data_IF_218449275120
#
_entry.id   IF_218449275120
#
_cell.length_a   1.000
_cell.length_b   1.000
_cell.length_c   1.000
_cell.angle_alpha   90.00
_cell.angle_beta   90.00
_cell.angle_gamma   90.00
#
_symmetry.space_group_name_H-M   'P 1'
#
loop_
_entity.id
_entity.type
_entity.pdbx_description
1 polymer ?
#
# COMPACT_ATOMS: atom_id res chain seq x y z
N UNK A 1 -1.43 0.18 -21.55
CA UNK A 1 -1.87 -1.11 -21.13
C UNK A 1 -1.60 -1.61 -19.93
N UNK A 2 -0.43 -1.06 -19.54
CA UNK A 2 0.10 -1.09 -17.71
C UNK A 2 -0.58 -0.16 -17.23
N UNK A 3 -0.54 1.36 -18.20
CA UNK A 3 -1.48 2.25 -17.31
C UNK A 3 -2.48 2.02 -16.74
N UNK A 4 -3.45 1.21 -17.60
CA UNK A 4 -5.05 0.62 -17.58
C UNK A 4 -4.86 0.42 -16.32
N UNK A 5 -4.16 -1.08 -15.77
CA UNK A 5 -4.69 -1.77 -14.89
C UNK A 5 -4.05 -1.08 -13.55
N UNK A 6 -2.87 0.28 -13.64
CA UNK A 6 -2.43 0.66 -12.34
C UNK A 6 -3.50 1.96 -12.26
N UNK A 7 -3.86 2.58 -13.35
CA UNK A 7 -5.12 3.69 -13.21
C UNK A 7 -6.35 3.25 -12.28
N UNK A 8 -6.92 1.72 -13.06
CA UNK A 8 -8.29 0.93 -12.43
C UNK A 8 -7.71 0.51 -10.99
N UNK A 9 -6.96 0.12 -10.68
CA UNK A 9 -6.64 -0.15 -8.86
C UNK A 9 -6.35 0.95 -7.92
N UNK A 10 -5.99 2.19 -8.74
CA UNK A 10 -5.52 3.01 -8.04
C UNK A 10 -7.57 4.02 -7.66
N UNK A 11 -8.36 3.85 -8.67
CA UNK A 11 -9.67 3.94 -8.46
C UNK A 11 -10.62 3.08 -7.91
N UNK A 12 -10.10 1.77 -7.76
CA UNK A 12 -10.87 0.38 -6.76
C UNK A 12 -10.53 1.06 -5.73
N UNK A 13 -9.42 1.08 -5.06
CA UNK A 13 -8.78 1.55 -3.91
C UNK A 13 -9.48 2.83 -3.37
N UNK A 14 -10.43 3.49 -3.87
CA UNK A 14 -10.79 4.85 -3.40
C UNK A 14 -12.26 4.74 -2.76
N UNK A 15 -12.92 3.34 -2.52
CA UNK A 15 -13.94 2.90 -1.94
C UNK A 15 -15.47 3.45 -3.18
N UNK A 16 -15.38 3.11 -3.93
CA UNK A 16 -16.71 2.51 -4.73
C UNK A 16 -17.17 1.61 -4.63
N UNK A 17 -18.67 0.94 -3.93
CA UNK A 17 -19.68 0.12 -3.27
C UNK A 17 -18.33 -1.39 -3.00
N UNK A 18 -17.46 -1.36 -3.14
CA UNK A 18 -15.80 -2.19 -2.53
C UNK A 18 -15.03 -2.63 -3.40
N UNK A 19 -13.93 -2.27 -2.71
CA UNK A 19 -12.98 -2.72 -1.92
C UNK A 19 -11.84 -2.10 -1.15
N UNK A 20 -11.02 -2.79 -0.27
CA UNK A 20 -9.95 -1.92 0.25
C UNK A 20 -10.14 -1.40 1.06
N UNK A 21 -10.89 0.09 1.05
CA UNK A 21 -11.10 0.94 1.89
C UNK A 21 -12.46 2.02 2.62
N UNK A 22 -13.04 0.71 2.48
CA UNK A 22 -14.83 1.30 2.11
C UNK A 22 -15.12 2.00 3.60
N UNK A 23 -14.41 1.73 4.87
CA UNK A 23 -14.71 2.00 6.07
C UNK A 23 -14.21 3.77 5.98
N UNK A 24 -13.07 4.06 4.88
CA UNK A 24 -12.61 5.80 4.65
C UNK A 24 -12.85 6.56 3.88
N UNK A 25 -13.48 7.54 3.73
CA UNK A 25 -14.34 8.83 3.40
C UNK A 25 -13.26 9.27 2.45
N UNK A 26 -13.35 9.45 1.37
CA UNK A 26 -12.08 10.91 0.11
C UNK A 26 -12.60 12.05 0.89
N UNK A 27 -11.30 12.84 1.15
CA UNK A 27 -11.67 14.37 1.37
C UNK A 27 -11.26 14.86 -0.07
N UNK A 28 -11.63 16.28 -0.06
CA UNK A 28 -12.01 17.10 -1.15
C UNK A 28 -10.62 17.73 -1.46
N UNK A 29 -10.11 17.43 -1.11
CA UNK A 29 -8.53 17.86 -1.20
C UNK A 29 -7.99 16.99 -2.17
N UNK A 30 -8.29 16.41 -3.89
CA UNK A 30 -7.44 15.89 -4.72
C UNK A 30 -6.90 16.12 -5.89
N UNK A 31 -5.66 16.34 -5.36
CA UNK A 31 -4.73 16.47 -6.66
C UNK A 31 -4.32 15.34 -7.48
N UNK A 32 -4.16 15.84 -8.57
CA UNK A 32 -4.09 15.06 -9.57
C UNK A 32 -2.96 13.51 -9.73
N UNK A 33 -3.78 12.55 -9.11
CA UNK A 33 -2.90 11.36 -9.36
C UNK A 33 -2.58 11.37 -7.45
N UNK A 34 -3.01 12.04 -6.45
CA UNK A 34 -3.10 11.76 -5.12
C UNK A 34 -4.50 11.54 -4.40
N UNK A 35 -4.26 10.33 -3.87
CA UNK A 35 -5.85 10.30 -3.35
C UNK A 35 -5.60 10.59 -1.57
N UNK A 36 -6.21 11.35 -0.68
CA UNK A 36 -6.48 11.31 0.49
C UNK A 36 -7.81 10.50 0.90
N UNK A 37 -7.51 9.59 1.93
CA UNK A 37 -8.73 9.05 2.45
C UNK A 37 -8.20 9.40 4.15
N UNK A 38 -9.75 9.18 5.00
CA UNK A 38 -9.86 9.38 5.90
C UNK A 38 -11.02 8.48 7.08
N UNK A 39 -10.28 8.29 7.67
CA UNK A 39 -11.52 7.42 8.56
C UNK A 39 -12.34 7.99 9.42
N UNK A 40 -13.56 7.35 10.05
CA UNK A 40 -14.32 7.92 10.97
C UNK A 40 -13.96 8.68 12.44
N UNK A 41 -12.35 7.70 12.49
CA UNK A 41 -11.44 8.16 13.68
C UNK A 41 -10.48 9.48 13.35
N UNK A 42 -10.20 10.14 12.14
CA UNK A 42 -9.32 10.64 12.09
C UNK A 42 -7.99 10.14 11.46
N UNK A 43 -8.16 8.96 11.37
CA UNK A 43 -6.88 8.54 10.77
C UNK A 43 -6.93 8.76 9.08
N UNK A 44 -5.36 9.29 8.72
CA UNK A 44 -5.24 9.50 7.12
C UNK A 44 -4.30 8.54 6.63
N UNK A 45 -4.70 8.38 5.53
CA UNK A 45 -4.18 7.21 3.83
C UNK A 45 -3.44 8.07 3.01
N UNK A 46 -2.49 8.35 2.27
CA UNK A 46 -2.54 9.09 0.90
C UNK A 46 -2.03 8.02 0.04
N UNK A 47 -3.16 7.62 -1.13
CA UNK A 47 -2.67 6.53 -2.24
C UNK A 47 -2.40 7.39 -3.19
N UNK A 48 -1.25 7.26 -3.48
CA UNK A 48 -0.20 8.02 -5.20
C UNK A 48 -0.07 7.51 -6.03
N UNK A 49 -1.09 7.41 -6.95
CA UNK A 49 -0.18 6.72 -8.41
C UNK A 49 0.88 7.38 -8.93
N UNK A 50 2.31 6.84 -9.31
CA UNK A 50 3.20 7.78 -9.29
C UNK A 50 3.71 7.18 -10.82
N UNK A 51 3.11 6.82 -11.89
CA UNK A 51 3.58 5.81 -12.88
C UNK A 51 3.19 6.93 -13.99
N UNK A 52 4.34 6.64 -14.50
CA UNK A 52 4.99 7.67 -16.11
C UNK A 52 5.84 9.22 -15.49
N UNK A 53 6.13 9.31 -13.78
CA UNK A 53 6.31 10.43 -13.69
C UNK A 53 7.99 10.03 -13.02
N UNK A 54 8.27 11.18 -13.02
CA UNK A 54 9.96 11.21 -12.55
C UNK A 54 9.61 10.52 -11.23
N UNK A 55 8.79 10.33 -10.45
CA UNK A 55 9.24 9.84 -9.01
C UNK A 55 8.83 8.10 -9.47
N UNK A 56 8.36 7.37 -10.71
CA UNK A 56 8.64 6.12 -10.84
C UNK A 56 9.87 5.67 -11.56
N UNK A 57 10.69 6.31 -12.22
CA UNK A 57 11.47 6.20 -12.49
C UNK A 57 12.97 6.40 -11.35
N UNK A 58 12.38 6.51 -10.15
CA UNK A 58 13.94 7.27 -8.90
C UNK A 58 13.56 6.06 -8.17
N UNK A 59 12.18 5.87 -7.79
CA UNK A 59 11.49 4.69 -6.60
C UNK A 59 11.48 3.47 -7.08
N UNK A 60 10.94 3.17 -8.51
CA UNK A 60 11.01 1.91 -8.98
C UNK A 60 9.24 1.29 -8.63
N UNK A 61 8.81 2.03 -8.48
CA UNK A 61 7.07 1.69 -8.11
C UNK A 61 6.38 2.20 -8.62
N UNK A 62 4.74 2.14 -9.38
CA UNK A 62 4.09 2.66 -9.78
C UNK A 62 3.05 3.49 -8.57
N UNK A 63 3.03 2.46 -7.38
CA UNK A 63 1.47 2.93 -6.29
C UNK A 63 2.85 3.74 -5.01
N UNK A 64 2.41 4.16 -4.31
CA UNK A 64 2.55 4.23 -2.99
C UNK A 64 1.16 4.94 -1.82
N UNK A 65 1.90 3.80 -0.72
CA UNK A 65 0.17 4.07 0.10
C UNK A 65 1.27 4.76 1.42
N UNK A 66 0.50 5.90 2.08
CA UNK A 66 1.44 6.33 2.62
C UNK A 66 0.66 6.54 3.91
N UNK A 67 0.92 5.97 5.37
CA UNK A 67 0.11 5.95 6.43
C UNK A 67 0.60 7.05 6.80
N UNK A 68 -0.36 8.10 7.34
CA UNK A 68 0.11 9.45 8.27
C UNK A 68 0.50 9.50 9.59
N UNK A 69 -0.65 8.31 10.23
CA UNK A 69 -0.15 7.98 11.83
C UNK A 69 1.06 7.73 12.36
N UNK A 70 1.37 6.69 11.15
CA UNK A 70 2.73 6.34 11.38
C UNK A 70 3.86 6.69 10.61
N UNK A 71 3.75 7.39 9.91
CA UNK A 71 4.75 8.07 8.93
C UNK A 71 5.00 7.01 8.09
N UNK A 72 4.30 6.02 7.84
CA UNK A 72 5.30 4.60 6.91
C UNK A 72 4.40 4.35 5.45
N UNK A 73 5.46 4.04 4.79
CA UNK A 73 4.90 3.68 3.11
C UNK A 73 4.86 2.25 3.26
N UNK A 74 4.45 1.78 1.84
CA UNK A 74 4.56 0.49 1.20
C UNK A 74 4.06 0.84 -0.20
N UNK A 75 5.04 -0.15 -0.91
CA UNK A 75 5.70 0.44 -2.28
C UNK A 75 5.07 -0.97 -3.34
N UNK A 76 4.12 -0.35 -4.31
CA UNK A 76 3.77 -1.71 -5.39
C UNK A 76 4.31 -1.06 -6.22
N UNK A 77 4.87 -2.04 -7.30
CA UNK A 77 5.86 -1.91 -8.93
C UNK A 77 4.77 -3.27 -9.41
N UNK A 78 3.93 -2.04 -10.19
CA UNK A 78 3.15 -3.13 -11.09
C UNK A 78 3.94 -3.76 -12.69
N UNK A 79 3.67 -5.38 -13.18
CA UNK A 79 3.90 -5.60 -14.26
C UNK A 79 2.68 -6.16 -14.77
N UNK A 80 2.77 -5.82 -16.25
CA UNK A 80 1.56 -6.61 -17.17
C UNK A 80 1.74 -8.26 -17.16
N UNK A 81 1.66 -8.98 -17.02
CA UNK A 81 1.12 -10.73 -17.05
C UNK A 81 1.30 -10.75 -18.77
N UNK A 82 2.11 -11.64 -19.44
CA UNK A 82 1.42 -11.72 -20.70
C UNK A 82 0.11 -12.66 -21.06
N UNK A 83 -0.69 -12.33 -21.88
CA UNK A 83 -2.59 -12.29 -21.56
C UNK A 83 -2.05 -14.39 -22.37
N UNK A 84 -1.30 -14.72 -23.04
CA UNK A 84 -1.62 -16.08 -23.14
C UNK A 84 -1.16 -17.33 -22.32
N UNK A 85 -0.16 -16.95 -21.71
CA UNK A 85 1.02 -17.70 -21.02
C UNK A 85 0.97 -17.28 -19.40
N UNK A 86 0.15 -15.85 -19.40
CA UNK A 86 0.20 -15.16 -17.74
C UNK A 86 1.61 -15.75 -17.38
N UNK A 87 2.58 -15.57 -18.00
CA UNK A 87 3.99 -15.22 -17.74
C UNK A 87 4.48 -13.89 -17.70
N UNK A 88 5.45 -13.63 -17.11
CA UNK A 88 6.52 -12.09 -16.90
C UNK A 88 7.80 -12.88 -17.02
N UNK A 89 8.61 -12.52 -18.18
CA UNK A 89 9.63 -12.81 -18.52
C UNK A 89 10.74 -11.54 -17.87
N UNK A 90 11.55 -12.18 -16.70
CA UNK A 90 12.37 -11.35 -16.10
C UNK A 90 13.39 -10.70 -16.85
N UNK A 91 13.59 -9.34 -17.30
CA UNK A 91 14.31 -8.65 -18.17
C UNK A 91 15.06 -7.64 -17.25
N UNK A 92 15.93 -6.68 -17.56
CA UNK A 92 17.19 -6.08 -16.73
C UNK A 92 16.15 -4.75 -16.38
N UNK A 93 15.35 -4.64 -16.60
CA UNK A 93 14.39 -3.37 -16.66
C UNK A 93 13.89 -3.65 -15.21
N UNK A 94 13.13 -5.17 -14.63
CA UNK A 94 12.93 -5.15 -13.30
C UNK A 94 13.61 -5.42 -12.88
N UNK A 95 15.00 -6.05 -13.02
CA UNK A 95 15.97 -6.04 -12.43
C UNK A 95 16.58 -4.61 -11.44
N UNK A 96 16.31 -3.71 -12.62
CA UNK A 96 16.88 -2.44 -12.13
C UNK A 96 16.01 -1.50 -11.14
N UNK A 97 14.69 -2.11 -11.27
CA UNK A 97 13.34 -1.45 -10.74
C UNK A 97 13.58 -2.00 -9.20
N UNK A 98 13.41 -3.48 -8.94
CA UNK A 98 13.69 -4.01 -7.62
C UNK A 98 15.34 -3.50 -6.89
N UNK A 99 15.99 -3.25 -7.62
CA UNK A 99 17.26 -2.66 -6.82
C UNK A 99 16.78 -1.33 -6.26
N UNK A 100 15.85 -0.69 -7.02
CA UNK A 100 15.78 0.98 -6.97
C UNK A 100 14.53 0.63 -5.60
N UNK A 101 14.28 -0.39 -5.35
CA UNK A 101 12.87 -0.44 -4.39
C UNK A 101 13.74 -1.36 -3.13
N UNK A 102 14.64 -1.97 -3.07
CA UNK A 102 15.90 -2.63 -2.01
C UNK A 102 16.17 -1.39 -1.59
N UNK A 103 16.62 -0.55 -2.43
CA UNK A 103 17.30 0.74 -1.48
C UNK A 103 16.47 1.53 -1.13
N UNK A 104 14.97 1.70 -1.12
CA UNK A 104 14.00 2.42 -0.50
C UNK A 104 13.74 1.30 0.42
N UNK A 105 13.93 0.35 0.73
CA UNK A 105 13.45 -0.78 2.00
C UNK A 105 14.67 -0.25 2.62
N UNK A 106 16.06 0.25 2.68
CA UNK A 106 17.02 -0.02 3.10
C UNK A 106 16.86 1.54 3.99
N UNK A 107 15.89 2.16 3.46
CA UNK A 107 15.39 3.78 4.41
C UNK A 107 14.81 3.04 5.86
N UNK A 108 14.26 2.01 5.70
CA UNK A 108 13.53 1.74 6.77
C UNK A 108 14.17 1.21 7.98
N UNK A 109 14.29 1.87 9.07
CA UNK A 109 15.00 1.72 10.41
C UNK A 109 14.57 0.51 11.11
N UNK A 110 15.24 -0.19 12.12
CA UNK A 110 14.79 -1.22 13.14
C UNK A 110 13.78 -0.38 13.70
N UNK A 111 12.52 -1.02 14.10
CA UNK A 111 11.78 -0.29 15.59
C UNK A 111 12.24 -0.50 16.78
N UNK A 112 12.38 1.37 17.70
CA UNK A 112 13.24 1.55 18.66
C UNK A 112 12.11 1.37 19.79
N UNK A 113 10.31 1.64 19.19
CA UNK A 113 9.23 1.44 20.33
C UNK A 113 8.28 0.27 19.77
N UNK A 114 7.69 0.26 20.56
CA UNK A 114 6.57 -1.27 20.57
C UNK A 114 5.43 -0.29 19.47
N UNK A 115 5.22 0.49 19.06
CA UNK A 115 3.97 1.08 18.12
C UNK A 115 4.84 1.39 16.62
N UNK A 116 5.97 1.25 16.97
CA UNK A 116 6.84 0.93 15.42
C UNK A 116 6.83 -0.40 14.77
N UNK A 117 7.06 -1.33 15.52
CA UNK A 117 7.08 -2.51 15.51
C UNK A 117 6.02 -2.91 13.99
N UNK A 118 6.41 -4.09 13.36
CA UNK A 118 5.57 -4.19 11.74
C UNK A 118 5.54 -5.70 12.05
N UNK A 119 4.56 -6.45 11.18
CA UNK A 119 4.29 -7.80 10.98
C UNK A 119 5.44 -8.30 10.18
N UNK A 120 5.57 -7.62 9.15
CA UNK A 120 6.94 -8.04 8.30
C UNK A 120 7.96 -6.70 8.27
N UNK A 121 8.90 -6.50 7.43
CA UNK A 121 10.19 -6.29 7.61
C UNK A 121 9.65 -5.68 6.18
N UNK A 122 9.22 -6.22 4.96
CA UNK A 122 8.94 -6.08 4.01
C UNK A 122 8.29 -4.95 3.36
N UNK A 123 8.35 -3.94 3.00
CA UNK A 123 7.60 -2.31 2.43
C UNK A 123 7.58 -2.61 1.12
N UNK A 124 8.17 -3.15 0.54
CA UNK A 124 8.06 -3.16 -0.92
C UNK A 124 7.70 -4.39 -1.78
N UNK A 125 6.68 -4.34 -2.66
CA UNK A 125 5.87 -5.51 -3.85
C UNK A 125 6.08 -5.23 -5.05
N UNK A 126 5.97 -6.29 -5.27
CA UNK A 126 5.63 -6.72 -6.89
C UNK A 126 4.57 -6.84 -7.40
N UNK A 127 3.26 -6.26 -8.29
CA UNK A 127 2.24 -6.89 -8.62
C UNK A 127 2.01 -7.25 -10.30
N UNK A 128 2.12 -8.73 -10.33
CA UNK A 128 2.15 -9.06 -11.63
C UNK A 128 0.71 -9.34 -11.98
N UNK A 129 -0.09 -8.24 -12.43
CA UNK A 129 -1.46 -7.95 -13.29
C UNK A 129 -1.76 -8.67 -14.84
N UNK A 130 -2.68 -9.43 -14.67
CA UNK A 130 -3.71 -9.33 -15.97
C UNK A 130 -5.07 -8.95 -15.68
N UNK A 131 -6.04 -7.92 -16.97
CA UNK A 131 -7.46 -8.67 -17.05
C UNK A 131 -7.81 -9.60 -17.25
N UNK A 132 -9.35 -9.89 -16.39
CA UNK A 132 -9.57 -11.04 -16.59
C UNK A 132 -10.45 -10.71 -18.09
N UNK A 133 -10.63 -12.02 -18.74
CA UNK A 133 -11.61 -11.79 -20.32
C UNK A 133 -12.72 -11.38 -20.02
N UNK A 134 -12.65 -10.20 -21.04
CA UNK A 134 -13.93 -9.55 -21.06
C UNK A 134 -14.65 -8.43 -19.61
N UNK A 135 -13.95 -8.36 -18.78
CA UNK A 135 -14.00 -7.15 -17.76
C UNK A 135 -13.25 -6.17 -17.63
N UNK A 136 -13.12 -5.06 -18.24
CA UNK A 136 -13.07 -3.59 -17.67
C UNK A 136 -14.02 -3.01 -16.52
N UNK A 137 -14.92 -3.44 -16.31
CA UNK A 137 -16.23 -2.91 -15.10
C UNK A 137 -16.24 -3.33 -14.25
N UNK A 138 -15.31 -4.29 -13.72
CA UNK A 138 -15.02 -4.86 -12.13
C UNK A 138 -15.22 -3.60 -11.41
N UNK A 139 -15.59 -3.94 -10.00
CA UNK A 139 -15.14 -3.39 -8.96
C UNK A 139 -13.83 -3.94 -7.97
N UNK A 140 -13.89 -4.66 -8.31
CA UNK A 140 -12.83 -5.49 -7.56
C UNK A 140 -11.47 -4.91 -7.80
N UNK A 141 -10.49 -5.40 -7.43
CA UNK A 141 -8.78 -5.04 -8.27
C UNK A 141 -8.61 -6.04 -9.23
N UNK A 142 -7.36 -5.58 -10.04
CA UNK A 142 -7.20 -6.17 -11.38
C UNK A 142 -6.32 -7.52 -10.83
N UNK A 143 -6.92 -8.33 -11.42
CA UNK A 143 -6.63 -10.33 -11.13
C UNK A 143 -4.97 -9.91 -11.09
N UNK A 144 -4.02 -10.57 -10.55
CA UNK A 144 -2.92 -10.14 -10.26
C UNK A 144 -2.11 -11.63 -8.61
N UNK A 145 -1.13 -11.81 -8.86
CA UNK A 145 0.12 -12.45 -7.96
C UNK A 145 0.52 -11.08 -7.69
N UNK A 146 0.53 -10.67 -6.02
CA UNK A 146 1.39 -9.63 -5.46
C UNK A 146 2.35 -10.81 -4.42
N UNK A 147 3.86 -10.08 -4.91
CA UNK A 147 5.05 -10.73 -4.08
C UNK A 147 6.05 -9.82 -3.58
N UNK A 148 6.20 -9.99 -2.08
CA UNK A 148 6.68 -9.15 -1.28
C UNK A 148 8.52 -8.99 -2.50
N UNK A 149 9.40 -8.11 -2.43
CA UNK A 149 10.73 -7.74 -2.91
C UNK A 149 11.73 -9.01 -2.40
N UNK A 150 11.60 -8.94 -0.99
CA UNK A 150 12.45 -10.17 -0.66
C UNK A 150 12.42 -11.65 -1.39
N UNK A 151 11.07 -12.17 -1.02
CA UNK A 151 10.68 -13.38 -1.81
C UNK A 151 10.37 -12.95 -3.41
N UNK A 152 10.52 -12.20 -3.95
CA UNK A 152 10.99 -12.20 -5.40
C UNK A 152 12.11 -11.96 -5.47
N UNK A 153 13.52 -12.05 -4.64
CA UNK A 153 14.63 -12.22 -4.70
C UNK A 153 15.11 -13.50 -4.81
N UNK A 154 14.48 -14.29 -3.64
CA UNK A 154 14.11 -15.74 -3.29
C UNK A 154 14.01 -16.60 -4.65
N UNK A 155 12.55 -16.56 -5.14
CA UNK A 155 12.41 -16.67 -6.28
C UNK A 155 13.09 -16.55 -7.91
N UNK A 156 14.37 -15.67 -7.67
CA UNK A 156 15.01 -15.41 -9.04
C UNK A 156 16.15 -16.09 -8.56
N UNK A 157 16.70 -16.70 -7.84
CA UNK A 157 17.83 -18.17 -7.37
C UNK A 157 17.05 -19.27 -7.14
N UNK A 158 15.88 -19.48 -7.20
CA UNK A 158 15.44 -20.98 -7.49
C UNK A 158 15.40 -21.21 -8.87
N UNK A 159 14.98 -22.52 -9.12
CA UNK A 159 15.50 -22.75 -10.42
C UNK A 159 13.35 -23.55 -10.82
N UNK A 160 12.62 -22.92 -10.20
CA UNK A 160 11.54 -23.25 -10.06
C UNK A 160 10.97 -21.73 -11.17
N UNK A 161 11.86 -21.14 -11.02
CA UNK A 161 11.70 -19.62 -12.13
C UNK A 161 12.67 -20.05 -13.50
N UNK A 162 13.10 -20.75 -13.87
CA UNK A 162 14.10 -21.42 -14.66
C UNK A 162 13.16 -22.06 -15.71
N UNK A 163 13.30 -20.86 -17.07
CA UNK A 163 12.99 -20.71 -18.35
C UNK A 163 13.06 -21.68 -19.21
N UNK A 164 12.48 -22.09 -20.25
CA UNK A 164 12.97 -23.52 -21.44
C UNK A 164 14.28 -22.62 -21.57
N UNK A 165 14.67 -21.18 -21.77
CA UNK A 165 15.44 -20.80 -22.45
C UNK A 165 16.75 -20.17 -21.75
N UNK A 166 16.86 -20.65 -20.56
CA UNK A 166 17.63 -20.00 -19.61
C UNK A 166 17.26 -18.61 -18.91
N UNK A 167 16.51 -17.86 -19.17
CA UNK A 167 16.12 -16.97 -18.11
C UNK A 167 15.05 -17.31 -17.48
N UNK A 168 14.42 -16.14 -16.33
CA UNK A 168 13.59 -16.24 -15.41
C UNK A 168 12.56 -16.27 -15.50
N UNK A 169 11.48 -16.49 -14.94
CA UNK A 169 10.06 -16.38 -15.56
C UNK A 169 9.23 -16.52 -13.96
N UNK A 170 8.25 -15.39 -13.72
CA UNK A 170 7.32 -15.25 -12.90
C UNK A 170 6.13 -15.27 -13.26
N UNK A 171 5.47 -16.98 -13.01
CA UNK A 171 3.97 -17.05 -13.20
C UNK A 171 3.42 -17.49 -11.99
N UNK A 172 2.33 -17.93 -11.65
CA UNK A 172 1.31 -18.57 -10.74
C UNK A 172 1.88 -19.95 -10.79
N UNK A 173 1.97 -20.36 -12.07
CA UNK A 173 3.01 -22.08 -11.35
C UNK A 173 4.20 -22.18 -11.16
N UNK A 174 5.09 -20.86 -10.49
CA UNK A 174 6.60 -20.70 -10.45
C UNK A 174 6.24 -20.42 -8.85
N UNK A 175 5.52 -19.65 -9.02
CA UNK A 175 5.10 -19.11 -7.43
C UNK A 175 4.65 -19.35 -6.76
N UNK A 176 5.04 -20.01 -5.51
CA UNK A 176 4.09 -20.75 -4.66
C UNK A 176 3.12 -20.25 -3.55
N UNK A 177 4.05 -18.92 -3.28
CA UNK A 177 3.40 -18.17 -1.78
C UNK A 177 3.27 -16.72 -2.49
N UNK A 178 2.39 -16.40 -3.47
CA UNK A 178 2.05 -15.34 -3.57
C UNK A 178 0.58 -14.93 -3.08
N UNK A 179 0.42 -13.14 -3.02
CA UNK A 179 -1.30 -12.92 -2.79
C UNK A 179 -2.39 -12.96 -3.66
N UNK A 180 -2.72 -13.72 -3.84
CA UNK A 180 -4.40 -13.05 -4.84
C UNK A 180 -5.08 -11.62 -4.29
N UNK A 181 -5.69 -11.19 -5.34
CA UNK A 181 -6.39 -10.22 -4.85
C UNK A 181 -7.34 -9.63 -3.18
N UNK A 182 -8.20 -10.68 -3.55
CA UNK A 182 -8.64 -10.73 -2.34
C UNK A 182 -7.28 -11.08 -1.21
N UNK A 183 -7.26 -11.53 -0.99
CA UNK A 183 -5.69 -11.64 0.26
C UNK A 183 -4.82 -10.56 0.18
N UNK A 184 -4.71 -10.05 -1.03
CA UNK A 184 -3.95 -8.40 -0.67
C UNK A 184 -4.90 -7.41 -0.11
N UNK A 185 -6.22 -7.46 -0.53
CA UNK A 185 -7.32 -6.57 0.31
C UNK A 185 -6.76 -6.73 1.63
N UNK A 186 -6.96 -7.83 2.77
CA UNK A 186 -7.30 -8.19 3.53
C UNK A 186 -5.62 -7.54 4.40
N UNK A 187 -4.60 -7.98 3.39
CA UNK A 187 -2.84 -7.08 3.63
C UNK A 187 -3.07 -5.81 3.30
N UNK A 188 -3.81 -4.83 3.16
CA UNK A 188 -4.14 -3.76 2.71
C UNK A 188 -4.77 -3.20 4.09
N UNK A 189 -5.72 -4.04 4.75
CA UNK A 189 -6.26 -3.85 6.01
C UNK A 189 -5.29 -3.50 7.41
N UNK A 190 -4.39 -4.36 7.13
CA UNK A 190 -2.95 -4.27 7.96
C UNK A 190 -1.90 -2.70 7.72
N UNK A 191 -1.96 -2.23 6.78
CA UNK A 191 -1.63 -1.15 5.88
C UNK A 191 -2.30 0.16 6.75
N UNK A 192 -3.61 -0.17 6.76
CA UNK A 192 -4.64 0.82 7.36
C UNK A 192 -4.35 0.86 8.98
N UNK A 193 -4.08 -0.17 9.56
CA UNK A 193 -3.38 -0.58 10.55
C UNK A 193 -2.32 0.25 10.86
N UNK A 194 -1.28 0.50 9.77
CA UNK A 194 0.34 0.74 10.20
C UNK A 194 1.05 -0.33 10.73
N UNK A 195 0.46 -1.66 10.82
CA UNK A 195 0.80 -2.76 10.86
C UNK A 195 1.93 -3.30 9.86
N UNK A 196 2.22 -2.63 8.45
CA UNK A 196 3.07 -3.40 7.75
C UNK A 196 3.78 -2.44 7.14
N UNK A 197 4.45 -1.92 6.19
CA UNK A 197 5.39 -0.75 5.91
C UNK A 197 6.69 -0.43 6.23
N UNK A 198 7.07 0.72 5.96
CA UNK A 198 8.17 1.28 6.72
C UNK A 198 8.27 1.57 7.82
N UNK A 199 9.67 1.53 8.51
CA UNK A 199 9.70 2.35 9.93
C UNK A 199 10.48 3.50 10.04
N UNK A 200 10.08 4.61 10.58
CA UNK A 200 11.51 5.47 10.47
C UNK A 200 11.54 6.89 9.41
N UNK A 201 10.87 6.10 8.04
CA UNK A 201 11.60 6.51 7.01
C UNK A 201 10.51 7.63 6.70
N UNK A 202 10.90 9.12 6.78
CA UNK A 202 10.70 10.25 7.20
C UNK A 202 10.11 10.38 4.91
N UNK A 203 9.25 11.87 4.82
CA UNK A 203 8.72 11.70 3.72
C UNK A 203 9.66 12.86 3.00
N UNK A 204 10.83 13.52 3.78
CA UNK A 204 11.97 13.94 3.31
C UNK A 204 12.95 12.73 3.22
N UNK A 205 13.54 11.62 3.79
CA UNK A 205 14.33 10.89 2.72
C UNK A 205 13.74 10.13 2.08
N UNK A 206 12.70 9.84 1.91
CA UNK A 206 12.23 9.11 0.33
C UNK A 206 12.27 10.20 -0.57
N UNK A 207 12.15 11.40 -0.47
CA UNK A 207 11.45 12.61 -0.83
C UNK A 207 13.28 12.86 -1.83
N UNK A 208 14.28 12.81 -0.59
CA UNK A 208 15.77 12.87 -0.78
C UNK A 208 16.03 11.45 -1.69
N UNK A 209 15.80 10.79 -1.10
CA UNK A 209 16.04 9.20 -2.35
C UNK A 209 15.75 9.27 -3.59
N UNK A 210 14.61 10.02 -4.32
CA UNK A 210 13.95 10.40 -5.13
C UNK A 210 14.85 11.78 -5.65
N UNK A 211 15.17 12.68 -5.21
CA UNK A 211 15.73 13.78 -5.63
C UNK A 211 17.28 13.66 -5.34
N UNK A 212 18.02 12.38 -4.94
CA UNK A 212 19.59 12.11 -4.57
C UNK A 212 19.83 11.75 -6.25
N UNK A 213 19.12 11.32 -6.75
CA UNK A 213 19.18 10.52 -8.22
C UNK A 213 18.74 11.85 -9.32
N UNK A 214 18.21 13.07 -8.53
CA UNK A 214 17.65 14.14 -9.58
C UNK A 214 19.19 15.53 -9.63
N UNK A 215 20.55 15.24 -9.29
CA UNK A 215 21.08 15.56 -9.79
C UNK A 215 22.05 16.29 -11.61
N UNK A 216 20.79 14.91 -12.07
CA UNK A 216 20.63 15.35 -13.53
C UNK A 216 19.32 15.69 -14.19
N UNK A 217 18.39 16.33 -13.35
CA UNK A 217 17.51 17.69 -14.17
C UNK A 217 16.08 17.49 -13.12
N UNK A 218 15.52 18.40 -12.61
CA UNK A 218 14.30 18.91 -12.45
C UNK A 218 13.01 18.44 -11.55
N UNK A 219 12.38 19.22 -11.59
CA UNK A 219 10.96 18.95 -10.60
C UNK A 219 10.24 17.83 -9.86
N UNK A 220 10.43 17.86 -8.70
CA UNK A 220 9.24 16.88 -8.12
C UNK A 220 8.24 17.45 -7.49
N UNK A 221 6.78 17.32 -7.54
CA UNK A 221 5.76 18.00 -6.91
C UNK A 221 5.33 16.22 -6.10
N UNK A 222 5.60 16.82 -4.75
CA UNK A 222 4.91 15.87 -3.81
C UNK A 222 4.48 17.11 -3.29
N UNK A 223 2.77 16.93 -3.17
CA UNK A 223 2.29 17.30 -2.11
C UNK A 223 1.61 16.83 -1.04
N UNK A 224 1.75 18.42 -0.17
CA UNK A 224 2.09 18.16 1.47
C UNK A 224 1.20 18.82 1.81
N UNK A 225 0.46 18.02 2.86
CA UNK A 225 -0.37 18.96 4.10
C UNK A 225 0.11 18.89 5.09
N UNK A 226 1.14 19.94 5.71
CA UNK A 226 1.45 19.82 7.34
C UNK A 226 0.59 20.50 8.68
N UNK A 227 0.43 19.58 9.12
CA UNK A 227 0.05 19.68 10.58
C UNK A 227 1.08 19.86 11.56
N UNK A 228 1.01 21.19 12.39
CA UNK A 228 2.36 20.82 13.04
C UNK A 228 1.93 19.83 14.62
N UNK A 229 0.75 18.99 14.76
CA UNK A 229 0.38 18.41 15.73
C UNK A 229 1.70 17.17 15.86
N UNK A 230 2.03 17.11 17.06
CA UNK A 230 3.08 15.96 17.60
C UNK A 230 1.92 14.38 17.61
N UNK A 231 2.83 13.21 17.29
CA UNK A 231 2.17 11.97 17.35
C UNK A 231 1.93 12.32 19.31
N UNK A 232 2.01 12.30 19.73
CA UNK A 232 1.80 12.68 21.24
C UNK A 232 0.06 13.48 21.91
N UNK A 233 -0.19 14.49 20.93
CA UNK A 233 -0.64 15.28 21.12
C UNK A 233 -2.28 14.78 20.78
N UNK A 234 -1.69 14.29 19.66
CA UNK A 234 -2.68 13.23 18.63
C UNK A 234 -3.51 12.57 19.78
N UNK A 235 -2.85 11.54 20.17
CA UNK A 235 -3.35 10.38 21.38
C UNK A 235 -3.39 10.54 22.25
N UNK A 236 -3.15 11.90 22.98
CA UNK A 236 -4.39 12.31 23.97
C UNK A 236 -5.59 13.06 23.70
N UNK A 237 -5.69 13.88 22.25
CA UNK A 237 -6.64 13.83 21.53
C UNK A 237 -7.89 13.02 21.45
N UNK A 238 -7.41 11.54 21.21
CA UNK A 238 -8.10 10.68 20.70
C UNK A 238 -8.95 9.85 21.81
N UNK A 239 -8.39 10.15 22.70
CA UNK A 239 -8.56 9.60 24.14
C UNK A 239 -9.47 10.44 24.94
N UNK A 240 -9.87 11.50 24.74
CA UNK A 240 -10.33 12.41 25.51
C UNK A 240 -11.74 13.03 24.60
N UNK A 241 -11.87 12.06 23.88
CA UNK A 241 -12.97 11.94 22.80
C UNK A 241 -13.86 10.98 23.18
N UNK A 242 -13.12 9.77 23.99
CA UNK A 242 -13.74 8.42 23.92
C UNK A 242 -14.86 8.67 25.54
N UNK A 243 -14.00 9.42 26.09
CA UNK A 243 -14.60 9.71 27.58
C UNK A 243 -16.26 10.67 27.58
N UNK A 244 -16.30 11.38 26.56
CA UNK A 244 -17.73 12.02 26.49
C UNK A 244 -19.33 11.58 26.13
N UNK A 245 -18.24 9.90 25.07
CA UNK A 245 -19.66 9.42 24.99
C UNK A 245 -19.82 7.82 26.14
N UNK A 246 -20.00 7.65 27.14
CA UNK A 246 -20.53 6.94 27.96
C UNK A 246 -21.62 6.54 27.98
N UNK A 247 -22.81 6.26 27.51
CA UNK A 247 -23.73 5.71 27.60
C UNK A 247 -24.31 5.47 29.08
N UNK A 248 -25.34 6.07 30.04
CA UNK A 248 -25.18 5.50 31.77
C UNK A 248 -26.09 4.59 30.90
N UNK A 249 -25.29 3.70 31.79
CA UNK A 249 -26.14 2.22 31.89
C UNK A 249 -27.26 2.23 33.19
N UNK A 250 -28.50 2.23 32.80
CA UNK A 250 -29.58 2.15 33.78
C UNK A 250 -30.08 0.95 34.19
N UNK A 251 -29.67 0.20 35.24
CA UNK A 251 -30.04 -0.87 36.18
C UNK A 251 -31.51 -1.36 36.31
N UNK A 252 -31.96 -2.25 35.59
CA UNK A 252 -33.35 -2.33 35.56
C UNK A 252 -33.51 -3.44 37.29
N UNK A 253 -33.99 -2.50 37.79
CA UNK A 253 -35.33 -3.54 38.81
C UNK A 253 -36.63 -3.85 38.73
N UNK A 254 -36.48 -5.50 38.51
CA UNK A 254 -38.32 -5.77 38.50
C UNK A 254 -39.08 -5.39 39.52
N UNK A 255 -40.40 -4.74 39.33
CA UNK A 255 -41.39 -4.25 39.76
C UNK A 255 -42.05 -5.38 40.39
N UNK A 256 -42.31 -5.28 41.96
CA UNK A 256 -43.37 -6.29 42.64
C UNK A 256 -44.60 -5.90 42.40
N UNK A 257 -45.58 -7.02 42.34
CA UNK A 257 -46.90 -6.78 42.22
C UNK A 257 -47.69 -6.70 43.19
N UNK A 258 -48.46 -5.58 43.81
CA UNK A 258 -49.26 -4.91 44.04
C UNK A 258 -50.45 -4.79 43.99
N UNK A 259 -52.13 -5.53 43.64
CA UNK A 259 -53.16 -5.38 45.06
C UNK A 259 -54.07 -5.69 44.65
N UNK A 260 -54.86 -6.56 45.42
CA UNK A 260 -56.06 -6.51 45.61
C UNK A 260 -57.06 -8.04 44.91
#
# INVERSE_FOLDING_TARGET
MENSLIDHDARVGLGGEAPLFDDWRQRGDVRCDIHVLEDSTGRRLEVVNVNATPVESRLGTDMIYYHHPTHSFVLVQYKRLESRYKEYRVNKQLLDQMDRLEQVSRLSSKPARSHEWRLSPDACFLKFAHWRNGAASSTELAHGMYIPLSYARVLLEDDCTLGPRGGRIFSYERAAGYLVGSEFAEFAELVKLGRVGTVGTSVEQLRNFGLQRAHEGYSVMLGFETSDETPRERAVRTRGRSVKNRPKVNSYSPATSQQR
#
